data_IF_384983786986
#
_entry.id   IF_384983786986
#
_cell.length_a   1.000
_cell.length_b   1.000
_cell.length_c   1.000
_cell.angle_alpha   90.00
_cell.angle_beta   90.00
_cell.angle_gamma   90.00
#
_symmetry.space_group_name_H-M   'P 1'
#
loop_
_entity.id
_entity.type
_entity.pdbx_description
1 polymer ?
#
# COMPACT_ATOMS: atom_id res chain seq x y z
N UNK A 1 -19.74 -4.09 -1.58
CA UNK A 1 -18.63 -5.12 -1.05
C UNK A 1 -19.63 -6.53 -1.18
N UNK A 2 -20.56 -6.36 -1.32
CA UNK A 2 -21.64 -7.63 -1.04
C UNK A 2 -21.83 -8.50 -3.02
N UNK A 3 -21.96 -7.20 -3.78
CA UNK A 3 -22.17 -7.85 -5.68
C UNK A 3 -20.86 -8.07 -5.97
N UNK A 4 -20.03 -7.24 -5.90
CA UNK A 4 -18.61 -7.07 -6.53
C UNK A 4 -17.26 -7.40 -6.22
N UNK A 5 -17.50 -8.13 -5.07
CA UNK A 5 -16.07 -8.85 -4.66
C UNK A 5 -16.01 -10.20 -5.04
N UNK A 6 -17.03 -10.38 -6.32
CA UNK A 6 -16.11 -11.38 -6.79
C UNK A 6 -15.33 -11.28 -8.41
N UNK A 7 -14.50 -12.16 -8.52
CA UNK A 7 -13.03 -12.20 -9.83
C UNK A 7 -14.11 -12.38 -10.69
N UNK A 8 -15.40 -13.25 -10.20
CA UNK A 8 -15.90 -13.59 -12.03
C UNK A 8 -17.00 -12.12 -12.45
N UNK A 9 -17.47 -11.02 -11.31
CA UNK A 9 -18.11 -10.18 -12.02
C UNK A 9 -16.79 -8.78 -11.68
N UNK A 10 -17.74 -7.63 -12.68
CA UNK A 10 -17.18 -6.90 -13.42
C UNK A 10 -16.11 -5.98 -12.29
N UNK A 11 -14.59 -5.49 -12.34
CA UNK A 11 -14.09 -4.74 -11.52
C UNK A 11 -14.58 -3.31 -11.48
N UNK A 12 -15.38 -3.17 -11.15
CA UNK A 12 -16.25 -1.61 -10.87
C UNK A 12 -14.88 -0.35 -10.69
N UNK A 13 -15.21 0.84 -10.73
CA UNK A 13 -14.14 2.17 -10.67
C UNK A 13 -14.37 2.42 -8.71
N UNK A 14 -15.72 1.62 -8.26
CA UNK A 14 -16.08 1.72 -6.83
C UNK A 14 -14.80 0.71 -6.07
N UNK A 15 -15.19 -0.73 -6.45
CA UNK A 15 -14.35 -1.50 -5.86
C UNK A 15 -13.02 -1.53 -6.07
N UNK A 16 -12.55 -0.83 -7.62
CA UNK A 16 -11.33 -1.33 -7.65
C UNK A 16 -10.46 0.84 -7.04
N UNK A 17 -10.99 1.46 -6.67
CA UNK A 17 -10.53 2.81 -5.84
C UNK A 17 -10.80 1.89 -4.48
N UNK A 18 -11.66 1.50 -3.48
CA UNK A 18 -11.49 0.97 -2.75
C UNK A 18 -10.29 0.07 -2.15
N UNK A 19 -10.34 -0.93 -3.00
CA UNK A 19 -9.40 -2.09 -2.76
C UNK A 19 -7.65 -1.04 -3.23
N UNK A 20 -7.66 -0.49 -3.49
CA UNK A 20 -6.74 0.33 -4.22
C UNK A 20 -6.26 1.70 -2.73
N UNK A 21 -7.05 2.29 -1.91
CA UNK A 21 -7.26 2.97 -1.37
C UNK A 21 -6.79 2.28 0.38
N UNK A 22 -7.54 1.20 0.46
CA UNK A 22 -7.55 0.30 1.57
C UNK A 22 -6.22 0.16 1.49
N UNK A 23 -5.61 -0.51 0.59
CA UNK A 23 -4.05 -0.98 0.33
C UNK A 23 -2.85 0.06 0.68
N UNK A 24 -3.20 1.52 0.22
CA UNK A 24 -2.29 2.77 0.25
C UNK A 24 -2.61 3.28 2.12
N UNK A 25 -3.62 3.96 2.23
CA UNK A 25 -4.31 3.83 3.70
C UNK A 25 -3.33 3.17 4.56
N UNK A 26 -3.38 2.00 4.80
CA UNK A 26 -2.65 1.14 5.64
C UNK A 26 -1.25 1.26 5.75
N UNK A 27 -0.20 1.42 4.15
CA UNK A 27 0.67 1.20 4.10
C UNK A 27 1.19 2.75 4.42
N UNK A 28 0.81 3.62 4.46
CA UNK A 28 0.80 5.32 4.99
C UNK A 28 1.01 5.38 6.17
N UNK A 29 0.32 4.38 7.08
CA UNK A 29 0.04 4.43 8.80
C UNK A 29 0.95 3.88 9.00
N UNK A 30 1.26 2.57 8.59
CA UNK A 30 2.51 1.87 8.57
C UNK A 30 3.68 2.06 8.64
N UNK A 31 4.04 2.47 7.50
CA UNK A 31 5.49 3.38 7.01
C UNK A 31 5.59 5.00 8.18
N UNK A 32 4.73 5.47 8.53
CA UNK A 32 5.08 6.82 8.54
C UNK A 32 4.24 7.22 9.80
N UNK A 33 2.98 6.38 10.39
CA UNK A 33 2.54 6.52 11.64
C UNK A 33 2.82 6.29 13.15
N UNK A 34 4.13 5.83 13.37
CA UNK A 34 4.62 5.53 14.51
C UNK A 34 5.60 4.24 14.74
N UNK A 35 6.30 4.02 15.83
CA UNK A 35 6.91 2.93 16.44
C UNK A 35 6.27 1.64 15.97
N UNK A 36 5.00 1.26 15.78
CA UNK A 36 4.83 0.14 15.88
C UNK A 36 3.04 -0.17 15.15
N UNK A 37 3.11 -1.36 14.47
CA UNK A 37 1.43 -1.35 14.00
C UNK A 37 0.71 -2.34 14.72
N UNK A 38 -0.21 -1.97 14.51
CA UNK A 38 -1.42 -2.86 15.25
C UNK A 38 -2.71 -3.10 13.82
N UNK A 39 -3.34 -4.24 13.83
CA UNK A 39 -4.22 -4.41 13.28
C UNK A 39 -5.40 -5.38 13.56
N UNK A 40 -6.90 -4.99 13.89
CA UNK A 40 -7.89 -5.59 14.61
C UNK A 40 -8.17 -7.06 13.47
N UNK A 41 -8.13 -7.74 13.54
CA UNK A 41 -9.06 -9.46 13.25
C UNK A 41 -9.85 -8.74 12.22
N UNK A 42 -9.31 -9.49 10.86
CA UNK A 42 -10.45 -9.64 9.38
C UNK A 42 -10.02 -7.96 8.98
N UNK A 43 -9.31 -6.91 9.66
CA UNK A 43 -9.34 -6.11 8.86
C UNK A 43 -8.37 -5.67 7.95
N UNK A 44 -7.51 -6.59 8.23
CA UNK A 44 -6.02 -7.18 7.50
C UNK A 44 -6.85 -7.81 5.49
N UNK A 45 -7.98 -8.43 5.47
CA UNK A 45 -8.05 -8.21 4.11
C UNK A 45 -9.69 -7.85 4.10
N UNK A 46 -10.07 -6.23 4.98
CA UNK A 46 -11.41 -5.74 4.38
C UNK A 46 -12.58 -6.08 4.67
N UNK A 47 -12.36 -6.88 5.81
CA UNK A 47 -13.36 -7.82 6.16
C UNK A 47 -15.40 -7.07 5.68
N UNK A 48 -15.92 -7.56 5.47
CA UNK A 48 -17.07 -6.50 5.05
C UNK A 48 -17.75 -6.49 6.49
N UNK A 49 -19.19 -5.70 6.40
CA UNK A 49 -20.47 -5.58 7.52
C UNK A 49 -19.58 -4.76 8.47
N UNK A 50 -20.25 -5.07 9.97
CA UNK A 50 -19.76 -4.51 11.32
C UNK A 50 -19.33 -5.73 12.27
N UNK A 51 -19.10 -5.03 13.47
CA UNK A 51 -18.53 -6.34 14.57
C UNK A 51 -19.91 -5.63 15.31
N UNK A 52 -21.18 -6.84 15.67
CA UNK A 52 -22.24 -6.18 16.86
C UNK A 52 -22.37 -7.16 17.92
N UNK A 53 -22.13 -7.20 19.39
CA UNK A 53 -22.59 -7.97 20.13
C UNK A 53 -23.80 -8.18 20.71
N UNK A 54 -24.18 -9.74 20.79
CA UNK A 54 -25.67 -9.64 21.11
C UNK A 54 -25.91 -8.63 22.45
N UNK A 55 -27.29 -7.97 22.10
CA UNK A 55 -28.27 -6.92 22.84
C UNK A 55 -29.29 -6.86 22.86
N UNK A 56 -29.61 -6.06 24.10
CA UNK A 56 -31.56 -5.63 23.63
C UNK A 56 -31.84 -5.48 22.44
N UNK A 57 -30.60 -4.26 22.19
CA UNK A 57 -31.28 -3.75 20.43
C UNK A 57 -30.46 -4.34 19.57
N UNK A 58 -30.28 -5.78 19.45
CA UNK A 58 -30.32 -6.47 18.38
C UNK A 58 -31.08 -7.82 18.20
N UNK A 59 -31.90 -7.32 19.25
CA UNK A 59 -32.46 -9.31 19.96
C UNK A 59 -31.59 -10.06 20.19
N UNK A 60 -30.50 -9.84 20.67
CA UNK A 60 -29.65 -11.17 21.44
C UNK A 60 -28.69 -11.62 20.06
N UNK A 61 -28.81 -10.92 18.74
CA UNK A 61 -28.59 -11.34 17.70
C UNK A 61 -26.80 -12.11 17.78
N UNK A 62 -26.65 -12.83 17.38
CA UNK A 62 -25.28 -13.29 17.31
C UNK A 62 -24.53 -12.96 15.70
N UNK A 63 -25.23 -12.53 14.93
CA UNK A 63 -25.19 -12.64 13.01
C UNK A 63 -23.71 -11.95 12.93
N UNK A 64 -23.74 -10.86 14.09
CA UNK A 64 -22.30 -10.10 13.68
C UNK A 64 -21.14 -10.12 14.35
N UNK A 65 -21.11 -11.05 15.52
CA UNK A 65 -20.38 -11.37 16.28
C UNK A 65 -19.63 -12.25 15.84
N UNK A 66 -19.26 -12.78 14.79
CA UNK A 66 -18.27 -13.32 14.03
C UNK A 66 -17.46 -13.30 13.07
N UNK A 67 -16.54 -14.10 12.86
CA UNK A 67 -15.52 -13.31 11.67
C UNK A 67 -15.57 -14.57 9.97
N UNK A 68 -15.38 -13.90 8.86
CA UNK A 68 -15.77 -14.89 7.70
C UNK A 68 -14.54 -14.97 7.45
N UNK A 69 -14.04 -15.89 7.90
CA UNK A 69 -12.25 -16.36 7.37
C UNK A 69 -12.08 -16.90 6.42
N UNK A 70 -13.70 -17.65 5.69
CA UNK A 70 -13.53 -17.96 4.48
C UNK A 70 -13.66 -17.18 3.12
N UNK A 71 -13.62 -15.89 3.02
CA UNK A 71 -13.64 -14.87 2.13
C UNK A 71 -12.25 -14.38 2.38
N UNK A 72 -11.29 -14.28 2.77
CA UNK A 72 -10.07 -14.49 2.48
C UNK A 72 -9.48 -15.85 1.70
N UNK A 73 -9.74 -17.13 2.13
CA UNK A 73 -9.01 -18.05 1.47
C UNK A 73 -10.00 -18.25 0.47
N UNK A 74 -11.21 -17.86 0.11
CA UNK A 74 -12.05 -17.87 -1.67
C UNK A 74 -11.24 -17.35 -2.65
N UNK A 75 -10.58 -17.95 -3.37
CA UNK A 75 -9.65 -17.52 -4.55
C UNK A 75 -11.27 -17.01 -5.69
N UNK A 76 -12.32 -17.24 -5.65
CA UNK A 76 -12.99 -16.56 -6.51
C UNK A 76 -13.37 -15.23 -5.68
N UNK A 77 -13.11 -14.76 -4.58
CA UNK A 77 -13.28 -12.81 -3.96
C UNK A 77 -11.76 -12.30 -4.02
N UNK A 78 -11.88 -11.52 -4.14
CA UNK A 78 -11.07 -9.99 -4.47
C UNK A 78 -10.25 -9.82 -2.74
N UNK A 79 -11.42 -10.33 -1.44
CA UNK A 79 -10.61 -10.05 0.10
C UNK A 79 -8.86 -10.62 -0.19
N UNK A 80 -8.81 -11.80 -0.38
CA UNK A 80 -7.55 -12.34 -0.84
C UNK A 80 -5.66 -11.77 -1.58
N UNK A 81 -6.63 -10.54 -2.31
CA UNK A 81 -5.51 -9.25 -2.74
C UNK A 81 -5.56 -8.39 -1.21
N UNK A 82 -6.31 -7.97 -0.80
CA UNK A 82 -5.94 -7.34 0.38
C UNK A 82 -4.90 -7.96 1.18
N UNK A 83 -5.14 -9.27 1.40
CA UNK A 83 -4.70 -10.28 2.71
C UNK A 83 -3.12 -10.66 1.69
N UNK A 84 -3.31 -10.70 0.58
CA UNK A 84 -1.56 -10.76 0.21
C UNK A 84 -0.61 -9.30 0.59
N UNK A 85 -1.72 -8.06 0.39
CA UNK A 85 -0.83 -6.96 0.28
C UNK A 85 -0.80 -6.96 2.13
N UNK A 86 -1.14 -7.56 3.15
CA UNK A 86 -1.22 -7.26 4.04
C UNK A 86 0.03 -8.55 4.93
N UNK A 87 0.27 -9.53 4.19
CA UNK A 87 1.23 -10.42 4.07
C UNK A 87 2.80 -9.57 3.78
N UNK A 88 2.38 -9.16 2.78
CA UNK A 88 3.38 -8.19 1.89
C UNK A 88 3.93 -7.29 2.58
N UNK A 89 3.64 -6.11 2.99
CA UNK A 89 3.62 -5.54 4.12
C UNK A 89 3.99 -5.92 5.31
N UNK A 90 4.35 -6.99 6.42
CA UNK A 90 4.06 -7.59 7.13
C UNK A 90 6.25 -8.09 6.74
N UNK A 91 6.41 -8.77 5.64
CA UNK A 91 7.61 -9.48 5.56
C UNK A 91 8.34 -8.33 4.88
N UNK A 92 8.11 -7.20 4.49
CA UNK A 92 8.82 -6.40 3.79
C UNK A 92 9.53 -5.29 5.37
N UNK A 93 8.74 -4.91 6.37
CA UNK A 93 8.59 -4.67 7.86
C UNK A 93 9.61 -5.71 8.54
N UNK A 94 9.64 -6.95 8.12
CA UNK A 94 10.62 -7.59 9.48
C UNK A 94 11.75 -7.64 8.74
N UNK A 95 11.99 -8.05 7.36
CA UNK A 95 13.20 -7.27 6.74
C UNK A 95 14.10 -6.31 6.82
N UNK A 96 13.38 -4.93 6.71
CA UNK A 96 13.53 -3.74 6.74
C UNK A 96 14.11 -2.93 8.06
N UNK A 97 12.83 -3.69 9.15
CA UNK A 97 12.99 -2.87 10.26
C UNK A 97 12.38 -1.37 10.56
N UNK A 98 11.77 -1.29 9.64
CA UNK A 98 11.12 0.20 9.64
C UNK A 98 10.90 0.65 10.96
N UNK A 99 9.75 0.07 11.45
CA UNK A 99 9.67 0.82 12.85
C UNK A 99 10.13 0.92 13.73
N UNK A 100 10.95 -0.05 14.13
CA UNK A 100 12.20 0.28 14.86
C UNK A 100 13.18 1.07 14.63
N UNK A 101 12.95 1.29 13.20
CA UNK A 101 14.18 2.96 12.84
C UNK A 101 13.82 3.84 12.93
N UNK A 102 14.56 5.18 13.51
CA UNK A 102 14.16 6.27 13.83
C UNK A 102 12.90 6.78 12.91
N UNK A 103 12.56 8.25 13.02
CA UNK A 103 11.72 8.86 12.38
C UNK A 103 11.83 8.67 10.66
N UNK A 104 11.04 8.84 10.28
CA UNK A 104 11.07 9.10 8.43
C UNK A 104 11.10 10.14 8.42
N UNK A 105 12.00 10.45 7.01
CA UNK A 105 12.49 12.22 6.46
C UNK A 105 10.99 12.19 5.56
N UNK A 106 10.17 13.13 5.51
CA UNK A 106 9.45 13.28 4.66
C UNK A 106 9.55 14.06 3.38
N UNK A 107 10.44 13.45 1.88
CA UNK A 107 10.79 14.84 1.32
C UNK A 107 9.47 15.56 0.11
N UNK A 108 8.68 14.84 0.23
CA UNK A 108 7.55 15.10 -0.86
C UNK A 108 5.97 15.01 -0.27
N UNK A 109 5.51 16.17 -0.27
CA UNK A 109 3.75 16.54 0.09
C UNK A 109 3.57 16.89 -0.87
N UNK A 110 3.17 16.83 -2.31
CA UNK A 110 2.92 17.64 -3.20
C UNK A 110 1.07 17.87 -3.37
N UNK A 111 0.62 18.94 -3.25
CA UNK A 111 -0.87 18.90 -2.86
C UNK A 111 -1.72 19.11 -4.22
N UNK A 112 -1.48 19.53 -5.51
CA UNK A 112 -1.50 19.17 -6.41
C UNK A 112 -1.82 17.80 -7.07
N UNK A 113 -0.34 17.26 -7.10
CA UNK A 113 -0.26 15.91 -7.82
C UNK A 113 -1.04 14.69 -7.03
N UNK A 114 -1.60 15.11 -5.64
CA UNK A 114 -1.63 14.21 -4.17
C UNK A 114 -0.41 12.86 -4.49
N UNK A 115 0.84 13.58 -4.24
CA UNK A 115 1.58 12.52 -4.32
C UNK A 115 2.39 13.00 -3.03
N UNK A 116 2.71 11.85 -2.27
CA UNK A 116 3.47 11.84 -0.93
C UNK A 116 4.96 10.86 -1.30
N UNK A 117 6.06 11.28 -0.34
CA UNK A 117 7.06 10.63 -0.63
C UNK A 117 8.00 10.93 0.77
N UNK A 118 8.25 9.37 1.47
CA UNK A 118 9.08 9.68 2.08
C UNK A 118 10.31 8.24 2.33
N UNK A 119 11.23 8.77 3.30
CA UNK A 119 12.17 7.35 3.29
C UNK A 119 11.74 7.33 4.94
N UNK A 120 12.40 5.98 5.15
CA UNK A 120 12.35 5.43 6.31
C UNK A 120 12.80 3.98 6.13
N UNK A 121 13.50 3.33 7.18
CA UNK A 121 14.72 2.44 7.54
C UNK A 121 15.25 2.17 6.51
N UNK A 122 15.72 3.21 5.46
CA UNK A 122 16.78 3.06 4.52
C UNK A 122 15.82 2.21 2.78
N UNK A 123 14.85 2.73 3.29
CA UNK A 123 13.30 2.55 1.67
C UNK A 123 12.86 3.63 2.02
N UNK A 124 12.80 4.17 0.56
CA UNK A 124 11.47 5.27 -0.41
C UNK A 124 10.37 4.69 -0.05
N UNK A 125 9.34 5.51 0.21
CA UNK A 125 8.02 5.20 0.25
C UNK A 125 7.53 6.40 -0.96
N UNK A 126 6.69 5.52 -1.68
CA UNK A 126 6.24 6.58 -2.72
C UNK A 126 4.65 6.25 -3.08
N UNK A 127 3.65 7.37 -2.99
CA UNK A 127 2.57 7.17 -3.03
C UNK A 127 1.66 8.21 -3.59
N UNK A 128 0.80 7.87 -4.81
CA UNK A 128 0.28 8.56 -5.59
C UNK A 128 -1.79 8.50 -4.98
N UNK A 129 -2.10 8.83 -4.14
CA UNK A 129 -3.61 9.68 -4.09
C UNK A 129 -4.20 10.31 -5.14
N UNK A 130 -4.03 10.54 -6.20
CA UNK A 130 -4.46 11.17 -7.20
C UNK A 130 -5.33 10.43 -7.50
N UNK A 131 -6.95 10.71 -8.30
CA UNK A 131 -8.04 9.84 -8.20
C UNK A 131 -7.97 9.65 -9.74
N UNK A 132 -6.70 10.15 -10.68
CA UNK A 132 -6.92 9.93 -12.29
C UNK A 132 -5.67 9.85 -12.67
N UNK A 133 -4.52 10.86 -12.35
CA UNK A 133 -3.47 11.61 -13.13
C UNK A 133 -2.23 9.93 -12.73
N UNK A 134 -1.84 9.91 -13.45
CA UNK A 134 -0.45 8.81 -13.62
C UNK A 134 0.58 9.54 -13.77
N UNK A 135 1.72 9.48 -13.12
CA UNK A 135 2.73 10.21 -13.28
C UNK A 135 3.77 9.77 -14.16
N UNK A 136 4.73 9.66 -15.40
CA UNK A 136 5.74 8.99 -15.95
C UNK A 136 6.93 10.02 -15.11
N UNK A 137 8.36 9.31 -15.28
CA UNK A 137 9.15 10.18 -14.95
C UNK A 137 9.03 11.33 -13.91
N UNK A 138 8.50 10.81 -12.95
CA UNK A 138 8.40 11.81 -11.74
C UNK A 138 9.52 11.71 -10.37
N UNK A 139 9.89 12.94 -10.77
CA UNK A 139 11.29 13.09 -9.73
C UNK A 139 10.91 13.01 -8.52
N UNK A 140 11.63 12.17 -7.76
CA UNK A 140 11.41 12.04 -5.85
C UNK A 140 12.96 12.40 -5.01
N UNK A 141 13.30 12.77 -4.86
CA UNK A 141 14.64 13.37 -3.52
C UNK A 141 14.61 11.87 -2.88
N UNK A 142 15.58 11.58 -2.75
CA UNK A 142 16.57 10.44 -2.53
C UNK A 142 17.85 10.54 -1.56
N UNK A 143 18.24 10.44 -0.54
CA UNK A 143 19.62 10.60 0.23
C UNK A 143 20.96 9.78 -0.28
N UNK A 144 20.89 8.29 -0.26
CA UNK A 144 21.98 7.57 -0.59
C UNK A 144 21.70 7.29 -2.35
N UNK A 145 22.30 7.63 -2.87
CA UNK A 145 23.19 7.17 -4.13
C UNK A 145 22.74 5.23 -4.12
N UNK A 146 22.60 5.09 -5.74
CA UNK A 146 22.88 4.10 -6.20
C UNK A 146 21.79 3.18 -6.88
N UNK A 147 21.56 1.95 -7.12
CA UNK A 147 20.25 1.48 -7.70
C UNK A 147 19.55 0.82 -6.70
N UNK A 148 18.02 0.88 -6.88
CA UNK A 148 16.91 0.55 -6.58
C UNK A 148 16.34 -0.35 -7.00
N UNK A 149 15.46 -1.18 -5.96
CA UNK A 149 14.55 -2.31 -6.96
C UNK A 149 13.13 -2.06 -5.88
N UNK A 150 12.05 -3.07 -6.24
CA UNK A 150 10.66 -2.61 -5.94
C UNK A 150 10.38 -3.69 -4.50
N UNK A 151 10.92 -2.83 -3.71
CA UNK A 151 10.06 -4.02 -2.07
C UNK A 151 8.64 -4.18 -1.94
N UNK A 152 8.15 -3.15 -2.51
CA UNK A 152 6.70 -3.50 -2.91
C UNK A 152 5.94 -2.90 -3.77
N UNK A 153 4.71 -3.13 -4.52
CA UNK A 153 3.97 -2.73 -5.61
C UNK A 153 2.87 -2.87 -5.56
N UNK A 154 2.28 -1.99 -5.30
CA UNK A 154 0.49 -2.43 -4.95
C UNK A 154 -0.45 -2.57 -6.16
N UNK A 155 0.07 -1.79 -7.11
CA UNK A 155 -0.22 -2.30 -8.22
C UNK A 155 -0.26 -3.59 -9.15
N UNK A 156 1.15 -4.60 -8.58
CA UNK A 156 1.04 -5.82 -8.76
C UNK A 156 -0.32 -6.66 -8.67
N UNK A 157 -0.74 -7.50 -9.69
CA UNK A 157 -2.02 -8.48 -10.23
C UNK A 157 -2.32 -8.92 -8.66
N UNK A 158 -1.19 -9.47 -8.12
CA UNK A 158 -1.37 -10.19 -6.53
C UNK A 158 -2.33 -9.36 -5.44
N UNK A 159 -1.95 -8.26 -5.64
CA UNK A 159 -2.83 -7.25 -4.85
C UNK A 159 -4.24 -6.36 -5.32
N UNK A 160 -4.58 -7.34 -6.28
CA UNK A 160 -5.71 -6.78 -7.47
C UNK A 160 -5.33 -5.02 -8.12
N UNK A 161 -4.42 -5.27 -8.14
CA UNK A 161 -3.51 -3.84 -9.22
C UNK A 161 -3.77 -4.52 -10.96
N UNK A 162 -4.01 -3.09 -11.65
CA UNK A 162 -3.30 -3.49 -12.90
C UNK A 162 -2.40 -3.80 -13.56
N UNK A 163 -1.44 -4.22 -12.97
CA UNK A 163 0.21 -4.90 -13.28
C UNK A 163 0.76 -3.97 -13.94
N UNK A 164 0.80 -2.89 -13.84
CA UNK A 164 1.43 -1.03 -15.45
C UNK A 164 2.94 -1.14 -14.58
N UNK A 165 3.38 -1.68 -13.71
CA UNK A 165 5.18 -1.28 -13.15
C UNK A 165 5.62 -2.50 -13.26
N UNK A 166 6.30 -2.84 -14.00
CA UNK A 166 7.55 -4.16 -13.98
C UNK A 166 8.06 -3.86 -12.67
N UNK A 167 7.41 -4.95 -12.01
CA UNK A 167 8.48 -5.56 -10.89
C UNK A 167 10.39 -6.01 -11.24
N UNK A 168 10.65 -5.80 -12.69
CA UNK A 168 12.19 -6.27 -13.10
C UNK A 168 12.73 -4.86 -12.94
N UNK A 169 11.88 -3.84 -12.93
CA UNK A 169 12.99 -2.79 -13.15
C UNK A 169 13.92 -2.04 -12.03
N UNK A 170 15.08 -1.54 -12.24
CA UNK A 170 15.82 -0.92 -12.03
C UNK A 170 15.88 0.76 -11.39
N UNK A 171 15.80 1.50 -10.44
CA UNK A 171 15.71 2.45 -10.60
C UNK A 171 16.94 3.36 -9.99
N UNK A 172 17.99 4.40 -10.92
CA UNK A 172 18.95 5.00 -10.98
C UNK A 172 19.09 6.05 -10.35
N UNK A 173 19.95 6.39 -9.44
CA UNK A 173 19.73 7.67 -8.69
C UNK A 173 20.81 8.39 -9.52
N UNK A 174 20.56 10.24 -9.36
CA UNK A 174 20.99 11.03 -10.23
C UNK A 174 21.64 11.69 -8.77
N UNK A 175 23.00 12.25 -8.90
CA UNK A 175 24.15 13.29 -7.80
C UNK A 175 23.21 14.87 -7.95
N UNK A 176 21.99 14.79 -8.46
CA UNK A 176 21.58 16.44 -7.95
C UNK A 176 20.38 16.39 -6.98
N UNK A 177 20.28 17.03 -6.18
CA UNK A 177 19.69 17.53 -5.40
C UNK A 177 18.37 17.95 -5.78
N UNK A 178 17.34 17.68 -5.06
CA UNK A 178 15.77 17.57 -5.25
C UNK A 178 15.08 17.39 -3.69
N UNK A 179 13.99 18.62 -3.03
CA UNK A 179 13.12 18.19 -2.02
C UNK A 179 13.97 18.21 -0.85
N UNK A 180 14.88 18.61 -0.68
CA UNK A 180 15.78 18.55 0.60
C UNK A 180 16.43 17.03 0.91
N UNK A 181 16.93 16.50 -0.70
CA UNK A 181 17.61 15.26 -0.60
C UNK A 181 18.88 15.92 -1.45
N UNK A 182 20.26 14.94 -1.88
CA UNK A 182 21.33 15.40 -2.35
C UNK A 182 20.99 13.90 -3.38
N UNK A 183 20.22 13.28 -3.69
CA UNK A 183 20.42 12.60 -5.01
C UNK A 183 18.47 12.80 -5.33
N UNK A 184 18.67 12.22 -6.66
CA UNK A 184 16.83 12.40 -7.10
C UNK A 184 17.10 10.94 -7.83
N UNK A 185 15.85 10.29 -8.10
CA UNK A 185 15.54 9.37 -9.29
C UNK A 185 14.48 9.63 -10.05
N UNK A 186 13.83 9.02 -10.76
CA UNK A 186 12.16 9.22 -11.44
C UNK A 186 11.88 7.58 -11.33
N UNK A 187 10.48 7.64 -11.10
CA UNK A 187 9.65 6.95 -11.28
C UNK A 187 8.78 6.78 -11.85
N UNK A 188 7.76 5.82 -13.08
CA UNK A 188 6.36 5.85 -13.06
C UNK A 188 5.23 5.35 -11.81
N UNK A 189 4.47 6.40 -11.72
CA UNK A 189 3.68 5.96 -10.50
C UNK A 189 2.03 6.50 -10.77
N UNK A 190 1.24 5.09 -11.53
CA UNK A 190 0.01 5.42 -11.66
C UNK A 190 -0.71 5.85 -10.43
N UNK A 191 -2.33 6.40 -10.91
CA UNK A 191 -2.85 6.95 -9.86
C UNK A 191 -3.48 6.19 -9.16
N UNK A 192 -3.93 5.98 -7.37
CA UNK A 192 -4.00 5.39 -6.71
C UNK A 192 -3.27 4.03 -6.37
N UNK A 193 -1.83 4.30 -6.63
CA UNK A 193 -0.92 2.94 -6.77
C UNK A 193 0.31 3.66 -5.43
N UNK A 194 1.28 2.73 -4.75
CA UNK A 194 2.12 2.94 -3.80
C UNK A 194 2.96 2.08 -4.27
N UNK A 195 4.33 2.28 -4.73
CA UNK A 195 5.68 1.31 -4.42
C UNK A 195 6.20 2.11 -3.29
N UNK A 196 7.52 0.44 -3.12
CA UNK A 196 8.23 1.17 -1.94
C UNK A 196 9.58 0.47 -2.34
N UNK A 197 10.75 1.07 -2.20
CA UNK A 197 11.82 0.97 -3.15
C UNK A 197 12.83 0.55 -1.79
N UNK A 198 13.65 0.06 -2.07
CA UNK A 198 14.86 -0.37 -1.73
C UNK A 198 16.34 0.01 -2.29
N UNK A 199 17.37 0.17 -1.41
CA UNK A 199 18.70 -0.43 -1.94
C UNK A 199 19.03 -1.27 -2.61
N UNK A 200 19.37 -1.69 -3.76
CA UNK A 200 20.32 -3.61 -4.06
C UNK A 200 21.61 -2.90 -4.17
N UNK A 201 22.63 -3.92 -3.63
CA UNK A 201 23.93 -4.09 -3.93
C UNK A 201 24.03 -4.31 -5.73
N UNK A 202 25.44 -4.18 -6.16
CA UNK A 202 26.03 -3.88 -7.08
C UNK A 202 26.30 -5.62 -7.66
#
# INVERSE_FOLDING_TARGET
MYDFMSITTPLTPIIERGIALHKLIRLLTYGLGGEAWLNFMGNEFGHPEWLDFPRQGNNESFHYCRRQWNLADDDLLRYKFLNRWDKAMNTVEEKHHWLSRGPGYVSWKHQDDKVIAFERGGLLFVLNFHTSKSFADYRLGIEVPGKYALALNSDHADFGGMNRIDNSQTYITFPEGYAGRRNHLCVYIPCRTAIVLEKVDD
#
